data_IF_730793563321
#
_entry.id   IF_730793563321
#
_cell.length_a   1.000
_cell.length_b   1.000
_cell.length_c   1.000
_cell.angle_alpha   90.00
_cell.angle_beta   90.00
_cell.angle_gamma   90.00
#
_symmetry.space_group_name_H-M   'P 1'
#
loop_
_entity.id
_entity.type
_entity.pdbx_description
1 polymer ?
#
# COMPACT_ATOMS: atom_id res chain seq x y z
N UNK A 1 -9.17 15.06 -8.89
CA UNK A 1 -8.44 14.34 -8.95
C UNK A 1 -6.87 14.87 -8.89
N UNK A 2 -6.33 15.89 -8.60
CA UNK A 2 -5.03 17.03 -8.80
C UNK A 2 -4.58 17.27 -7.73
N UNK A 3 -4.95 16.69 -6.60
CA UNK A 3 -4.20 17.85 -5.41
C UNK A 3 -3.03 17.32 -4.77
N UNK A 4 -2.16 16.56 -5.62
CA UNK A 4 -0.74 15.90 -5.32
C UNK A 4 0.27 16.70 -6.34
N UNK A 5 0.72 18.22 -5.61
CA UNK A 5 1.65 18.92 -6.33
C UNK A 5 3.01 18.62 -7.02
N UNK A 6 3.79 17.62 -6.56
CA UNK A 6 4.85 17.02 -6.17
C UNK A 6 5.45 16.34 -7.77
N UNK A 7 5.60 16.72 -8.87
CA UNK A 7 6.04 16.01 -9.78
C UNK A 7 6.60 14.59 -9.27
N UNK A 8 7.40 13.97 -8.44
CA UNK A 8 7.74 12.79 -7.94
C UNK A 8 6.89 11.80 -8.11
N UNK A 9 5.48 12.23 -7.22
CA UNK A 9 4.44 11.57 -7.01
C UNK A 9 3.64 11.06 -8.62
N UNK A 10 3.89 12.40 -9.55
CA UNK A 10 2.89 12.06 -10.50
C UNK A 10 3.33 11.01 -11.13
N UNK A 11 5.02 10.88 -11.34
CA UNK A 11 5.64 10.48 -12.57
C UNK A 11 5.53 8.86 -11.96
N UNK A 12 4.89 8.63 -10.75
CA UNK A 12 4.73 6.94 -10.53
C UNK A 12 2.69 6.78 -9.84
N UNK A 13 2.79 5.29 -10.46
CA UNK A 13 1.32 5.24 -9.98
C UNK A 13 1.32 4.94 -8.03
N UNK A 14 1.41 5.77 -7.29
CA UNK A 14 1.28 5.84 -5.68
C UNK A 14 -0.16 4.80 -5.04
N UNK A 15 -0.63 3.95 -4.28
CA UNK A 15 -1.25 3.25 -4.24
C UNK A 15 -1.47 3.20 -2.43
N UNK A 16 -2.28 3.36 -2.06
CA UNK A 16 -2.55 3.44 -0.61
C UNK A 16 -3.13 1.99 -0.16
N UNK A 17 -2.12 1.34 0.70
CA UNK A 17 -2.66 -0.42 1.00
C UNK A 17 -3.37 -0.72 2.25
N UNK A 18 -3.01 0.35 3.17
CA UNK A 18 -3.22 0.32 4.66
C UNK A 18 -3.00 1.90 5.00
N UNK A 19 -3.84 1.67 6.54
CA UNK A 19 -3.22 2.98 7.72
C UNK A 19 -3.48 2.59 8.74
N UNK A 20 -2.30 3.04 9.12
CA UNK A 20 -2.52 2.51 11.08
C UNK A 20 -2.59 3.49 11.42
N UNK A 21 -3.71 3.86 12.42
CA UNK A 21 -3.37 5.05 13.52
C UNK A 21 -3.54 4.55 14.64
N UNK A 22 -2.74 5.47 15.87
CA UNK A 22 -2.45 5.43 16.99
C UNK A 22 -4.08 5.87 17.41
N UNK A 23 -3.99 5.08 19.19
CA UNK A 23 -5.33 5.08 19.38
C UNK A 23 -5.91 6.52 19.96
N UNK A 24 -4.49 7.25 19.88
CA UNK A 24 -5.18 8.44 20.30
C UNK A 24 -5.53 9.67 19.36
N UNK A 25 -5.19 8.86 18.30
CA UNK A 25 -5.21 9.89 16.81
C UNK A 25 -4.43 10.73 17.25
N UNK A 26 -3.24 10.90 17.60
CA UNK A 26 -1.99 11.59 17.48
C UNK A 26 -1.18 11.39 16.32
N UNK A 27 -0.66 10.23 15.50
CA UNK A 27 -0.43 9.42 14.70
C UNK A 27 -1.02 8.72 13.66
N UNK A 28 -0.86 8.42 12.54
CA UNK A 28 -1.02 7.94 11.19
C UNK A 28 -0.33 7.73 10.15
N UNK A 29 0.10 6.41 10.34
CA UNK A 29 1.15 5.70 8.92
C UNK A 29 0.75 5.18 8.33
N UNK A 30 0.37 5.78 7.23
CA UNK A 30 0.17 5.22 5.62
C UNK A 30 0.71 4.44 4.61
N UNK A 31 0.49 3.62 4.77
CA UNK A 31 1.63 2.17 3.86
C UNK A 31 0.78 2.83 2.16
N UNK A 32 2.13 2.84 1.78
CA UNK A 32 1.60 2.65 0.01
C UNK A 32 2.79 2.04 -0.41
N UNK A 33 2.18 1.47 -1.64
CA UNK A 33 2.86 0.68 -2.76
C UNK A 33 3.18 1.73 -4.10
N UNK A 34 4.55 1.20 -4.57
CA UNK A 34 4.75 2.66 -5.72
C UNK A 34 4.41 1.62 -7.10
N UNK A 35 3.92 1.82 -7.84
CA UNK A 35 4.30 1.04 -9.07
C UNK A 35 4.86 1.62 -10.47
N UNK A 36 5.75 1.56 -11.14
CA UNK A 36 6.72 2.64 -11.82
C UNK A 36 8.65 1.61 -11.69
N UNK A 37 9.16 1.58 -13.11
CA UNK A 37 10.39 0.57 -12.69
C UNK A 37 11.75 1.19 -13.06
N UNK A 38 11.10 3.01 -13.03
CA UNK A 38 12.20 4.04 -12.82
C UNK A 38 11.83 4.70 -11.80
N UNK A 39 10.79 4.61 -10.83
CA UNK A 39 10.56 5.60 -9.74
C UNK A 39 11.43 5.06 -8.69
N UNK A 40 12.01 6.26 -8.26
CA UNK A 40 13.09 6.02 -7.04
C UNK A 40 12.50 6.12 -6.14
N UNK A 41 12.03 4.78 -5.52
CA UNK A 41 11.29 5.28 -3.94
C UNK A 41 11.42 6.29 -3.13
N UNK A 42 12.62 6.49 -2.82
CA UNK A 42 12.78 7.26 -1.81
C UNK A 42 12.67 8.86 -2.08
N UNK A 43 12.53 9.53 -3.43
CA UNK A 43 12.53 10.36 -3.89
C UNK A 43 10.78 10.33 -4.19
N UNK A 44 9.60 9.84 -4.34
CA UNK A 44 8.59 9.65 -4.27
C UNK A 44 7.80 9.50 -2.70
N UNK A 45 8.77 8.68 -1.78
CA UNK A 45 7.98 8.98 -0.31
C UNK A 45 8.73 10.35 0.43
N UNK A 46 9.63 10.98 -0.01
CA UNK A 46 10.30 12.68 -0.21
C UNK A 46 8.61 13.26 -0.35
N UNK A 47 8.56 13.61 -1.85
CA UNK A 47 7.55 14.09 -2.90
C UNK A 47 6.05 13.39 -1.76
N UNK A 48 5.34 12.53 -1.25
CA UNK A 48 4.35 12.55 -0.25
C UNK A 48 4.19 13.27 1.06
N UNK A 49 5.94 12.96 1.47
CA UNK A 49 6.31 13.80 2.64
C UNK A 49 5.91 15.26 2.78
N UNK A 50 6.80 16.02 1.74
CA UNK A 50 6.48 17.38 1.78
C UNK A 50 4.89 17.69 0.96
N UNK A 51 3.85 16.56 0.92
CA UNK A 51 2.50 16.76 1.13
C UNK A 51 1.51 16.57 1.89
N UNK A 52 2.46 16.05 3.10
CA UNK A 52 1.93 15.65 4.35
C UNK A 52 0.72 16.42 4.96
N UNK A 53 1.57 17.67 4.96
CA UNK A 53 0.78 18.90 5.62
C UNK A 53 -0.21 19.02 5.07
N UNK A 54 -0.55 19.32 3.44
CA UNK A 54 -1.83 19.73 3.12
C UNK A 54 -3.01 18.29 3.15
N UNK A 55 -2.37 16.98 3.27
CA UNK A 55 -3.63 16.30 3.30
C UNK A 55 -4.08 16.12 4.77
N UNK A 56 -3.05 16.55 6.04
CA UNK A 56 -3.42 16.40 7.11
C UNK A 56 -4.45 17.55 7.18
N UNK A 57 -4.40 18.47 6.61
CA UNK A 57 -5.89 20.03 6.81
C UNK A 57 -6.87 19.06 5.93
N UNK A 58 -6.71 18.18 5.05
CA UNK A 58 -7.97 17.88 4.21
C UNK A 58 -8.65 16.89 4.83
N UNK A 59 -7.64 15.70 5.57
CA UNK A 59 -8.04 14.93 6.40
C UNK A 59 -8.87 15.09 7.85
N UNK A 60 -8.44 16.73 8.40
CA UNK A 60 -9.31 17.12 9.47
C UNK A 60 -10.26 17.89 9.13
N UNK A 61 -10.42 18.77 7.57
CA UNK A 61 -12.11 18.88 7.13
C UNK A 61 -12.66 17.74 7.08
N UNK A 62 -12.07 17.04 6.11
CA UNK A 62 -13.42 15.84 5.73
C UNK A 62 -14.00 15.05 6.93
N UNK A 63 -12.89 14.77 8.07
CA UNK A 63 -13.51 13.85 9.14
C UNK A 63 -14.04 14.97 10.45
N UNK A 64 -13.94 15.88 10.23
CA UNK A 64 -14.61 17.02 11.23
C UNK A 64 -13.70 17.26 12.73
N UNK A 65 -12.39 16.97 12.64
CA UNK A 65 -11.54 16.57 13.68
C UNK A 65 -10.95 18.07 13.94
N UNK A 66 -10.83 18.00 15.30
CA UNK A 66 -10.07 19.30 16.01
C UNK A 66 -8.75 19.39 15.55
N UNK A 67 -7.97 18.14 15.86
CA UNK A 67 -6.43 17.90 15.21
C UNK A 67 -6.60 16.37 14.49
N UNK A 68 -6.18 17.17 13.64
CA UNK A 68 -5.80 15.50 12.61
C UNK A 68 -4.82 15.04 13.11
N UNK A 69 -4.14 13.87 12.58
CA UNK A 69 -3.23 12.55 13.27
C UNK A 69 -2.16 13.62 12.35
N UNK A 70 -0.50 13.63 12.80
CA UNK A 70 0.15 13.26 11.87
C UNK A 70 0.56 12.27 10.75
N UNK A 71 0.50 12.35 9.97
CA UNK A 71 0.94 11.49 8.74
C UNK A 71 2.05 11.50 8.36
N UNK A 72 2.84 10.00 8.50
CA UNK A 72 3.93 9.42 8.21
C UNK A 72 3.53 8.25 7.04
N UNK A 73 4.32 8.57 5.86
CA UNK A 73 4.38 7.85 4.90
C UNK A 73 5.49 6.57 4.70
N UNK A 74 5.15 5.14 4.61
CA UNK A 74 6.15 3.85 4.29
C UNK A 74 5.77 3.24 3.52
N UNK A 75 6.67 2.88 2.58
CA UNK A 75 6.64 1.82 1.80
C UNK A 75 6.01 0.28 2.33
N UNK A 76 5.16 -0.45 1.43
CA UNK A 76 4.50 -1.37 1.97
C UNK A 76 5.52 -2.76 1.52
N UNK A 77 6.33 -3.22 2.52
CA UNK A 77 7.50 -4.85 2.00
C UNK A 77 6.07 -5.92 2.08
N UNK A 78 4.89 -5.64 2.74
CA UNK A 78 3.73 -6.81 3.19
C UNK A 78 3.24 -7.76 1.86
N UNK A 79 3.17 -6.26 0.35
CA UNK A 79 3.17 -7.23 -0.75
C UNK A 79 4.24 -8.09 -1.41
N UNK A 80 5.29 -7.37 -1.39
CA UNK A 80 6.71 -8.66 -1.76
C UNK A 80 6.75 -9.75 -0.96
N UNK A 81 6.83 -9.79 0.47
CA UNK A 81 6.72 -10.70 1.19
C UNK A 81 5.92 -11.53 0.92
N UNK A 82 4.32 -11.16 0.87
CA UNK A 82 3.32 -11.93 -0.13
C UNK A 82 3.98 -13.00 -0.94
N UNK A 83 3.90 -12.32 -2.10
CA UNK A 83 4.59 -12.72 -3.30
C UNK A 83 5.60 -14.34 -3.11
N UNK A 84 6.52 -13.64 -2.32
CA UNK A 84 7.91 -14.59 -1.96
C UNK A 84 7.01 -15.57 -1.57
N UNK A 85 6.31 -15.46 0.21
CA UNK A 85 5.86 -17.00 0.56
C UNK A 85 4.79 -17.72 -0.54
N UNK A 86 3.81 -17.27 -1.16
CA UNK A 86 2.90 -18.09 -2.63
C UNK A 86 4.28 -18.46 -3.29
N UNK A 87 5.30 -18.02 -3.68
CA UNK A 87 6.25 -18.84 -4.15
C UNK A 87 6.98 -20.33 -3.48
N UNK A 88 7.31 -19.82 -2.19
CA UNK A 88 7.74 -20.62 -1.44
C UNK A 88 6.99 -21.71 -1.42
N UNK A 89 5.69 -21.38 -1.25
CA UNK A 89 4.41 -22.35 -0.89
C UNK A 89 3.90 -23.06 -2.25
N UNK A 90 4.11 -22.34 -3.52
CA UNK A 90 4.10 -23.32 -4.47
C UNK A 90 4.86 -24.48 -4.89
N UNK A 91 6.39 -24.07 -4.47
CA UNK A 91 7.33 -24.83 -4.40
C UNK A 91 7.31 -25.87 -3.54
N UNK A 92 6.55 -26.30 -2.60
CA UNK A 92 6.66 -27.13 -1.31
C UNK A 92 5.53 -28.13 -1.66
N UNK A 93 3.83 -27.32 -2.38
CA UNK A 93 2.92 -27.99 -2.92
C UNK A 93 3.35 -29.20 -3.58
N UNK A 94 3.72 -30.64 -3.13
CA UNK A 94 3.54 -31.68 -4.02
C UNK A 94 2.81 -32.20 -5.35
N UNK A 95 3.19 -32.47 -6.47
CA UNK A 95 1.97 -32.39 -7.54
C UNK A 95 1.15 -33.43 -6.92
N UNK A 96 -0.19 -32.92 -6.52
CA UNK A 96 -1.34 -34.10 -6.43
C UNK A 96 -1.47 -34.62 -7.56
N UNK A 97 -1.14 -36.19 -8.52
CA UNK A 97 -1.57 -36.29 -9.51
C UNK A 97 -3.25 -35.80 -9.43
N UNK A 98 -3.44 -34.97 -10.59
CA UNK A 98 -5.03 -34.85 -10.76
C UNK A 98 -5.87 -35.94 -10.78
N UNK A 99 -6.80 -36.04 -9.89
CA UNK A 99 -7.35 -37.07 -9.49
C UNK A 99 -8.40 -37.50 -10.71
N UNK A 100 -8.51 -38.69 -11.06
CA UNK A 100 -8.95 -39.44 -11.97
C UNK A 100 -10.37 -39.17 -11.98
N UNK A 101 -10.83 -38.42 -13.06
CA UNK A 101 -12.03 -38.19 -12.85
C UNK A 101 -12.81 -39.44 -13.60
N UNK A 102 -13.13 -40.51 -12.69
CA UNK A 102 -13.98 -41.54 -13.09
C UNK A 102 -15.69 -41.27 -13.17
N UNK A 103 -15.89 -41.36 -14.63
CA UNK A 103 -17.33 -40.69 -14.34
C UNK A 103 -18.10 -42.26 -13.80
N UNK A 104 -18.40 -42.30 -13.06
CA UNK A 104 -19.80 -43.29 -12.35
C UNK A 104 -20.92 -42.86 -12.43
N UNK A 105 -21.55 -42.51 -13.80
CA UNK A 105 -22.90 -42.60 -13.72
C UNK A 105 -23.30 -42.98 -15.55
N UNK A 106 -23.85 -43.79 -15.43
CA UNK A 106 -24.77 -44.25 -16.26
C UNK A 106 -24.38 -46.02 -16.87
#
# INVERSE_FOLDING_TARGET
ASDVKDPRVRAALVTVTGVEVTRDLGHATVFVSILGAEADRAAVLEGLASTSSHLRARVGRALRLRVAPEIAFRYDESVARAARIETLLASVRPSEPAGDGTPSDA
#
